data_IF_286062947909
#
_entry.id   IF_286062947909
#
_cell.length_a   1.000
_cell.length_b   1.000
_cell.length_c   1.000
_cell.angle_alpha   90.00
_cell.angle_beta   90.00
_cell.angle_gamma   90.00
#
_symmetry.space_group_name_H-M   'P 1'
#
loop_
_entity.id
_entity.type
_entity.pdbx_description
1 polymer ?
#
# COMPACT_ATOMS: atom_id res chain seq x y z
N UNK A 1 3.34 -3.38 17.77
CA UNK A 1 3.76 -1.85 17.83
C UNK A 1 2.73 -0.85 17.24
N UNK A 2 2.35 0.23 17.92
CA UNK A 2 1.66 1.26 17.07
C UNK A 2 2.25 2.37 17.19
N UNK A 3 2.41 3.24 16.40
CA UNK A 3 2.98 4.74 15.69
C UNK A 3 2.36 5.23 14.98
N UNK A 4 2.31 6.38 15.71
CA UNK A 4 1.68 7.72 15.11
C UNK A 4 2.12 8.46 14.11
N UNK A 5 1.69 8.79 13.03
CA UNK A 5 1.93 10.41 11.89
C UNK A 5 3.35 10.67 12.11
N UNK A 6 3.48 10.91 13.56
CA UNK A 6 4.62 11.61 13.34
C UNK A 6 5.94 11.56 13.85
N UNK A 7 6.99 12.42 12.85
CA UNK A 7 8.38 12.45 13.10
C UNK A 7 9.34 13.37 13.68
N UNK A 8 10.62 12.89 14.33
CA UNK A 8 11.43 14.28 15.20
C UNK A 8 12.38 14.59 14.43
N UNK A 9 12.89 15.32 13.80
CA UNK A 9 14.40 15.47 13.44
C UNK A 9 15.76 15.67 13.88
N UNK A 10 16.87 15.32 13.97
CA UNK A 10 18.38 15.56 15.03
C UNK A 10 17.80 16.51 15.76
N UNK A 11 17.24 18.34 14.62
CA UNK A 11 17.49 19.40 15.32
C UNK A 11 15.81 19.83 16.20
N UNK A 12 15.08 18.56 16.52
CA UNK A 12 13.91 18.32 17.47
C UNK A 12 12.93 19.01 16.59
N UNK A 13 13.13 19.19 15.59
CA UNK A 13 11.61 19.83 14.79
C UNK A 13 10.72 18.61 14.42
N UNK A 14 9.29 18.70 14.25
CA UNK A 14 8.43 17.82 14.46
C UNK A 14 7.76 17.91 12.55
N UNK A 15 7.80 16.60 12.53
CA UNK A 15 7.18 16.19 10.50
C UNK A 15 5.98 15.51 11.12
N UNK A 16 4.80 15.75 9.92
CA UNK A 16 3.89 15.06 9.43
C UNK A 16 3.93 13.85 8.75
N UNK A 17 4.00 12.94 8.50
CA UNK A 17 4.40 11.99 7.37
C UNK A 17 3.23 11.29 7.25
N UNK A 18 3.52 10.74 6.25
CA UNK A 18 1.73 9.97 5.36
C UNK A 18 2.73 8.80 6.31
N UNK A 19 0.98 7.79 6.48
CA UNK A 19 1.44 6.47 6.99
C UNK A 19 1.59 5.41 6.10
N UNK A 20 1.61 5.35 4.98
CA UNK A 20 1.88 4.68 3.87
C UNK A 20 4.00 4.98 3.85
N UNK A 21 4.35 6.03 3.82
CA UNK A 21 6.05 5.89 4.32
C UNK A 21 6.56 5.63 5.67
N UNK A 22 5.63 5.46 6.83
CA UNK A 22 6.24 5.08 7.64
C UNK A 22 5.75 3.88 7.58
N UNK A 23 5.05 3.27 7.02
CA UNK A 23 4.76 1.69 7.06
C UNK A 23 6.01 1.10 5.50
N UNK A 24 6.36 1.41 4.72
CA UNK A 24 6.75 1.21 3.84
C UNK A 24 8.49 1.01 4.75
N UNK A 25 8.62 2.17 5.47
CA UNK A 25 10.16 2.12 5.72
C UNK A 25 10.60 0.99 6.72
N UNK A 26 9.24 1.06 7.62
CA UNK A 26 9.21 0.03 8.34
C UNK A 26 9.05 -1.36 7.86
N UNK A 27 8.67 -1.78 7.34
CA UNK A 27 8.13 -2.78 6.62
C UNK A 27 9.94 -3.45 5.95
N UNK A 28 10.65 -2.63 5.32
CA UNK A 28 11.55 -2.63 4.74
C UNK A 28 13.14 -2.95 5.61
N UNK A 29 12.79 -2.11 6.83
CA UNK A 29 13.72 -2.18 8.15
C UNK A 29 13.71 -3.59 9.03
N UNK A 30 12.41 -4.08 8.80
CA UNK A 30 12.19 -4.95 9.58
C UNK A 30 12.02 -6.31 8.79
N UNK A 31 12.44 -6.33 7.39
CA UNK A 31 12.13 -7.05 6.62
C UNK A 31 10.61 -8.19 6.85
N UNK A 32 10.24 -7.38 6.56
CA UNK A 32 8.56 -7.92 6.63
C UNK A 32 8.13 -9.00 5.34
N UNK A 33 7.93 -9.87 6.09
CA UNK A 33 7.09 -10.70 4.76
C UNK A 33 6.10 -9.99 3.85
N UNK A 34 5.70 -9.52 4.81
CA UNK A 34 4.00 -8.43 4.20
C UNK A 34 3.84 -7.54 4.65
N UNK A 35 3.31 -6.42 3.63
CA UNK A 35 3.03 -5.48 4.17
C UNK A 35 1.73 -5.03 3.71
N UNK A 36 0.66 -4.67 4.67
CA UNK A 36 -0.70 -4.29 4.71
C UNK A 36 -1.08 -2.86 4.51
N UNK A 37 -1.76 -2.80 3.82
CA UNK A 37 -2.51 -1.09 3.72
C UNK A 37 -4.11 -1.07 3.48
N UNK A 38 -4.83 -0.05 4.05
CA UNK A 38 -6.16 0.25 4.14
C UNK A 38 -6.48 1.15 3.20
N UNK A 39 -7.31 0.94 2.53
CA UNK A 39 -7.81 1.58 1.39
C UNK A 39 -9.63 1.83 1.83
N UNK A 40 -10.02 3.13 1.23
CA UNK A 40 -12.08 3.54 1.30
C UNK A 40 -12.33 2.96 0.00
N UNK A 41 -11.50 2.46 -1.12
CA UNK A 41 -12.12 2.28 -2.39
C UNK A 41 -11.89 0.33 -2.49
N UNK A 42 -12.56 -0.54 -3.78
CA UNK A 42 -12.63 -2.10 -3.64
C UNK A 42 -11.39 -2.07 -3.82
N UNK A 43 -9.99 -1.25 -3.58
CA UNK A 43 -8.98 -1.71 -4.48
C UNK A 43 -8.45 -0.53 -5.39
N UNK A 44 -7.78 -0.66 -6.55
CA UNK A 44 -6.74 -0.39 -7.72
C UNK A 44 -7.92 -1.17 -8.81
N UNK A 45 -9.07 -0.20 -9.99
CA UNK A 45 -9.40 -0.89 -10.82
C UNK A 45 -8.52 -0.72 -12.22
N UNK A 46 -8.93 -1.69 -13.16
CA UNK A 46 -8.55 -1.34 -14.63
C UNK A 46 -9.55 -0.54 -15.38
N UNK A 47 -8.82 -0.25 -16.58
CA UNK A 47 -9.62 0.63 -17.38
C UNK A 47 -11.37 0.30 -17.93
N UNK A 48 -11.56 -0.95 -18.00
CA UNK A 48 -12.47 -1.92 -18.00
C UNK A 48 -14.01 -1.01 -16.55
N UNK A 49 -13.24 -1.03 -15.01
CA UNK A 49 -13.48 -0.49 -13.79
C UNK A 49 -13.47 -1.68 -13.00
N UNK A 50 -12.92 -2.93 -13.39
CA UNK A 50 -12.88 -4.08 -12.58
C UNK A 50 -11.85 -3.94 -11.57
N UNK A 51 -11.81 -4.55 -10.67
CA UNK A 51 -10.89 -4.66 -9.28
C UNK A 51 -10.21 -5.58 -10.04
N UNK A 52 -8.62 -4.78 -9.63
CA UNK A 52 -7.33 -5.34 -10.72
C UNK A 52 -7.04 -6.61 -9.33
N UNK A 53 -7.13 -7.67 -9.36
CA UNK A 53 -6.68 -8.57 -8.27
C UNK A 53 -5.26 -8.92 -7.88
N UNK A 54 -4.27 -8.59 -8.79
CA UNK A 54 -2.89 -8.92 -8.96
C UNK A 54 -2.07 -8.07 -9.66
N UNK A 55 -1.15 -7.28 -9.04
CA UNK A 55 -0.52 -6.04 -9.96
C UNK A 55 1.44 -7.14 -9.93
N UNK A 56 2.01 -6.65 -10.64
CA UNK A 56 3.39 -6.50 -10.55
C UNK A 56 4.25 -5.51 -10.26
N UNK A 57 4.89 -5.25 -9.66
CA UNK A 57 5.81 -3.86 -9.40
C UNK A 57 6.20 -3.16 -10.21
N UNK A 58 6.51 -3.71 -11.34
CA UNK A 58 5.68 -2.96 -12.52
C UNK A 58 4.72 -2.19 -13.27
N UNK A 59 3.97 -3.09 -13.13
CA UNK A 59 2.45 -2.73 -13.58
C UNK A 59 1.78 -1.75 -12.62
N UNK A 60 2.17 -1.63 -11.00
CA UNK A 60 2.15 -1.01 -10.01
C UNK A 60 2.78 0.33 -10.38
N UNK A 61 3.90 0.58 -10.67
CA UNK A 61 5.20 1.22 -11.24
C UNK A 61 4.06 2.26 -12.11
N UNK A 62 3.85 1.65 -13.46
CA UNK A 62 3.04 2.29 -14.65
C UNK A 62 1.92 3.00 -14.23
N UNK A 63 1.16 2.21 -13.37
CA UNK A 63 -0.10 2.86 -12.94
C UNK A 63 0.26 3.98 -11.66
N UNK A 64 1.09 4.10 -10.96
CA UNK A 64 1.15 4.97 -9.96
C UNK A 64 1.55 6.40 -11.35
N UNK A 65 2.56 5.87 -12.42
CA UNK A 65 2.25 7.48 -12.86
C UNK A 65 1.75 7.63 -13.84
N UNK A 66 1.41 7.13 -14.32
CA UNK A 66 -0.64 7.40 -14.48
C UNK A 66 -1.61 7.96 -13.97
N UNK A 67 -1.11 8.08 -12.75
CA UNK A 67 -2.97 8.22 -12.36
C UNK A 67 -1.70 9.82 -11.83
N UNK A 68 -0.39 9.72 -11.42
CA UNK A 68 0.41 11.18 -11.17
C UNK A 68 -0.26 12.15 -12.41
N UNK A 69 0.13 11.53 -13.82
CA UNK A 69 0.45 12.36 -14.89
C UNK A 69 -1.44 12.65 -15.00
N UNK A 70 -2.29 12.35 -14.48
CA UNK A 70 -3.96 12.77 -14.22
C UNK A 70 -3.74 13.35 -12.99
N UNK A 71 -2.58 13.67 -12.70
CA UNK A 71 -3.01 14.83 -10.70
C UNK A 71 -3.58 14.04 -10.01
N UNK A 72 -3.45 13.11 -9.72
CA UNK A 72 -4.03 12.09 -8.57
C UNK A 72 -2.45 11.66 -7.87
N UNK A 73 -1.65 12.87 -6.74
CA UNK A 73 -0.54 12.26 -6.78
C UNK A 73 -0.53 11.77 -4.62
N UNK A 74 -1.80 12.49 -3.96
CA UNK A 74 -2.03 12.39 -3.11
C UNK A 74 -3.08 11.44 -2.38
N UNK A 75 -3.74 10.24 -3.29
CA UNK A 75 -4.76 9.58 -2.80
C UNK A 75 -4.08 8.45 -1.97
N UNK A 76 -5.05 7.81 -0.93
CA UNK A 76 -3.92 7.07 -0.34
C UNK A 76 -3.58 5.55 -0.70
N UNK A 77 -4.39 5.00 -1.72
CA UNK A 77 -4.28 4.14 -3.58
C UNK A 77 -2.68 4.87 -3.74
N UNK A 78 -2.71 5.43 -4.34
CA UNK A 78 -1.26 5.73 -5.11
C UNK A 78 0.31 5.85 -4.27
N UNK A 79 -0.26 6.80 -3.42
CA UNK A 79 0.65 6.94 -2.00
C UNK A 79 1.28 5.18 -1.24
N UNK A 80 -0.16 4.34 -1.03
CA UNK A 80 -0.10 2.73 -0.74
C UNK A 80 0.98 2.43 -2.01
N UNK A 81 0.42 2.28 -3.23
CA UNK A 81 0.94 1.37 -4.33
C UNK A 81 2.81 2.13 -4.86
N UNK A 82 2.86 3.54 -4.29
CA UNK A 82 4.30 3.87 -4.53
C UNK A 82 5.25 3.21 -3.21
N UNK A 83 4.61 3.20 -2.05
CA UNK A 83 5.66 2.39 -0.93
C UNK A 83 5.36 0.83 -1.28
N UNK A 84 4.31 0.44 -1.89
CA UNK A 84 4.12 -1.12 -2.19
C UNK A 84 5.48 -1.14 -3.16
N UNK A 85 5.30 -0.39 -4.15
CA UNK A 85 6.58 -0.78 -5.14
C UNK A 85 7.85 -0.86 -4.53
N UNK A 86 8.62 0.20 -3.79
CA UNK A 86 9.40 0.39 -3.01
C UNK A 86 9.90 -0.57 -2.25
N UNK A 87 8.75 -1.08 -1.07
CA UNK A 87 8.88 -2.36 -0.28
C UNK A 87 9.24 -3.51 -1.11
N UNK A 88 8.64 -3.78 -2.03
CA UNK A 88 9.03 -4.94 -2.97
C UNK A 88 10.11 -5.23 -3.37
N UNK A 89 10.67 -4.05 -4.11
CA UNK A 89 12.39 -3.73 -4.62
C UNK A 89 13.00 -4.21 -3.64
N UNK A 90 12.91 -3.76 -2.52
CA UNK A 90 13.69 -3.54 -1.55
C UNK A 90 13.55 -4.70 -0.32
N UNK A 91 13.04 -6.04 -0.82
CA UNK A 91 12.70 -7.24 -0.54
C UNK A 91 11.77 -7.74 0.60
N UNK A 92 10.78 -7.01 0.41
CA UNK A 92 9.56 -7.35 0.99
C UNK A 92 8.60 -8.22 0.11
N UNK A 93 8.31 -9.46 0.50
CA UNK A 93 8.03 -10.34 -0.41
C UNK A 93 6.54 -9.96 -1.10
N UNK A 94 5.73 -9.12 -0.52
CA UNK A 94 3.94 -9.41 -0.77
C UNK A 94 3.76 -7.74 -0.08
N UNK A 95 2.70 -7.14 -1.02
CA UNK A 95 1.90 -6.21 -0.48
C UNK A 95 0.36 -6.47 -0.68
N UNK A 96 -0.57 -5.96 0.35
CA UNK A 96 -1.84 -6.10 -0.26
C UNK A 96 -2.44 -4.81 0.35
N UNK A 97 -3.32 -4.37 -0.43
CA UNK A 97 -4.01 -2.86 -0.10
C UNK A 97 -5.84 -3.85 -0.15
N UNK A 98 -6.65 -3.33 0.87
CA UNK A 98 -7.69 -4.25 1.30
C UNK A 98 -8.70 -3.12 1.87
N UNK A 99 -9.73 -2.95 1.56
CA UNK A 99 -10.92 -2.14 1.70
C UNK A 99 -11.49 -3.00 2.85
N UNK A 100 -11.97 -1.86 3.34
CA UNK A 100 -11.94 -1.64 5.10
C UNK A 100 -13.74 -1.50 5.41
N UNK A 101 -13.92 -0.95 4.11
CA UNK A 101 -15.64 -0.95 3.94
C UNK A 101 -16.03 -2.38 3.85
N UNK A 102 -15.65 -3.12 3.89
CA UNK A 102 -15.93 -4.88 4.29
C UNK A 102 -15.84 -5.04 5.34
N UNK A 103 -17.02 -5.96 6.40
CA UNK A 103 -16.73 -6.25 7.51
C UNK A 103 -15.68 -7.56 7.31
N UNK A 104 -14.60 -8.05 8.60
CA UNK A 104 -13.96 -8.78 8.06
C UNK A 104 -12.98 -9.12 7.39
N UNK A 105 -12.86 -8.00 5.73
CA UNK A 105 -12.15 -7.72 4.99
C UNK A 105 -10.53 -8.54 5.04
N UNK A 106 -9.85 -7.96 6.78
CA UNK A 106 -8.94 -8.33 6.93
C UNK A 106 -8.01 -10.14 7.07
N UNK A 107 -9.74 -10.81 7.55
CA UNK A 107 -9.46 -11.89 8.37
C UNK A 107 -9.86 -12.65 6.63
N UNK A 108 -10.62 -12.35 5.71
CA UNK A 108 -10.91 -13.22 4.73
C UNK A 108 -9.41 -12.79 4.17
N UNK A 109 -9.07 -12.01 4.01
CA UNK A 109 -7.31 -12.24 2.99
C UNK A 109 -6.33 -12.83 3.72
N UNK A 110 -6.82 -13.02 4.91
CA UNK A 110 -5.51 -13.18 6.02
C UNK A 110 -5.93 -15.24 6.28
N UNK A 111 -6.71 -15.47 6.14
CA UNK A 111 -7.45 -16.74 6.50
C UNK A 111 -7.66 -18.10 4.94
N UNK A 112 -8.42 -16.66 4.06
CA UNK A 112 -8.71 -17.84 2.36
C UNK A 112 -7.54 -17.75 1.83
N UNK A 113 -7.18 -18.72 1.46
CA UNK A 113 -6.36 -19.74 0.39
C UNK A 113 -6.74 -18.74 -0.91
N UNK A 114 -7.49 -17.91 -1.01
CA UNK A 114 -8.26 -16.83 -1.97
C UNK A 114 -8.50 -15.80 -1.83
N UNK A 115 -7.21 -14.97 -0.90
CA UNK A 115 -7.95 -13.41 -0.67
C UNK A 115 -9.09 -12.47 -1.82
N UNK A 116 -9.62 -11.68 -0.51
CA UNK A 116 -10.55 -10.95 -1.59
C UNK A 116 -9.83 -9.65 -1.79
N UNK A 117 -8.24 -9.35 -1.77
CA UNK A 117 -8.02 -7.94 -2.38
C UNK A 117 -7.10 -8.72 -3.13
N UNK A 118 -6.51 -7.03 -3.63
CA UNK A 118 -5.22 -7.50 -4.64
C UNK A 118 -4.12 -8.24 -4.29
N UNK A 119 -3.44 -9.11 -4.78
CA UNK A 119 -3.08 -10.83 -4.55
C UNK A 119 -1.56 -10.62 -4.63
N UNK A 120 -0.87 -9.67 -5.51
CA UNK A 120 0.26 -9.87 -6.00
C UNK A 120 0.84 -8.61 -5.97
N UNK A 121 1.56 -7.74 -5.30
CA UNK A 121 2.48 -6.95 -5.33
C UNK A 121 4.00 -7.80 -4.96
#
# INVERSE_FOLDING_TARGET
MLMGPVAVSVTGESFNLTSEEIATQLAIKLKAEKMIGFCSSQGVTNDDGDIVSELFPNEAQTRVEAQEEKGDYNSGTVRFLRGAVKACRSGVRRCHLISYQEDGALLQELFSRDGIGIRRL
#
